data_IF_713508116915
#
_entry.id   IF_713508116915
#
_cell.length_a   1.000
_cell.length_b   1.000
_cell.length_c   1.000
_cell.angle_alpha   90.00
_cell.angle_beta   90.00
_cell.angle_gamma   90.00
#
_symmetry.space_group_name_H-M   'P 1'
#
loop_
_entity.id
_entity.type
_entity.pdbx_description
1 polymer ?
#
# COMPACT_ATOMS: atom_id res chain seq x y z
N UNK A 1 -12.82 -10.93 1.87
CA UNK A 1 -11.73 -11.04 2.15
C UNK A 1 -10.57 -11.74 1.14
N UNK A 2 -9.11 -11.03 1.42
CA UNK A 2 -8.43 -11.41 0.73
C UNK A 2 -7.11 -12.29 1.02
N UNK A 3 -7.64 -13.53 1.87
CA UNK A 3 -6.96 -14.89 2.54
C UNK A 3 -7.60 -14.11 4.04
N UNK A 4 -6.64 -13.83 4.80
CA UNK A 4 -6.68 -13.67 5.75
C UNK A 4 -6.73 -11.80 6.36
N UNK A 5 -6.63 -10.84 4.86
CA UNK A 5 -6.81 -8.96 4.46
C UNK A 5 -7.94 -9.24 4.53
N UNK A 6 -8.79 -8.19 5.61
CA UNK A 6 -9.99 -7.82 5.44
C UNK A 6 -10.25 -6.66 4.52
N UNK A 7 -11.03 -6.53 3.42
CA UNK A 7 -11.12 -5.83 2.67
C UNK A 7 -12.55 -5.01 2.36
N UNK A 8 -12.51 -3.79 2.42
CA UNK A 8 -13.69 -2.91 2.55
C UNK A 8 -14.70 -2.71 4.09
N UNK A 9 -15.62 -2.33 3.66
CA UNK A 9 -16.25 -1.60 5.23
C UNK A 9 -15.35 -0.52 5.87
N UNK A 10 -15.36 -1.38 7.20
CA UNK A 10 -14.83 -0.57 8.22
C UNK A 10 -13.15 -1.14 8.25
N UNK A 11 -13.07 -2.06 7.20
CA UNK A 11 -11.52 -2.84 7.54
C UNK A 11 -10.46 -1.29 6.84
N UNK A 12 -9.41 -1.58 7.82
CA UNK A 12 -7.73 -0.93 7.58
C UNK A 12 -7.49 -1.09 5.68
N UNK A 13 -7.39 0.12 5.29
CA UNK A 13 -6.81 0.01 3.85
C UNK A 13 -5.70 -0.15 3.98
N UNK A 14 -5.52 -1.65 3.03
CA UNK A 14 -4.54 -2.29 3.17
C UNK A 14 -4.06 -2.01 1.53
N UNK A 15 -2.60 -1.77 2.15
CA UNK A 15 -1.41 -1.97 0.92
C UNK A 15 -1.00 -2.57 0.25
N UNK A 16 -0.73 -2.97 -1.09
CA UNK A 16 -0.73 -3.98 -2.06
C UNK A 16 0.26 -3.57 -2.67
N UNK A 17 0.98 -4.62 -3.14
CA UNK A 17 2.11 -4.18 -4.34
C UNK A 17 2.49 -5.89 -5.34
N UNK A 18 3.54 -5.83 -6.07
CA UNK A 18 3.21 -6.78 -6.79
C UNK A 18 5.26 -7.05 -7.07
N UNK A 19 5.58 -8.42 -7.40
CA UNK A 19 6.84 -8.74 -7.55
C UNK A 19 7.21 -8.40 -8.97
N UNK A 20 8.29 -8.31 -9.28
CA UNK A 20 9.06 -8.11 -10.66
C UNK A 20 10.00 -9.00 -10.99
N UNK A 21 10.03 -10.28 -10.08
CA UNK A 21 10.56 -11.55 -10.56
C UNK A 21 9.87 -12.34 -11.10
N UNK A 22 10.82 -12.83 -12.21
CA UNK A 22 9.79 -14.11 -12.81
C UNK A 22 9.35 -15.50 -11.90
N UNK A 23 8.63 -15.28 -11.65
CA UNK A 23 7.35 -15.91 -11.00
C UNK A 23 8.12 -17.76 -10.68
N UNK A 24 8.52 -18.18 -12.08
CA UNK A 24 9.09 -19.59 -12.19
C UNK A 24 10.18 -19.61 -11.03
N UNK A 25 10.96 -18.15 -11.19
CA UNK A 25 12.18 -18.82 -9.50
C UNK A 25 11.53 -18.35 -8.77
N UNK A 26 11.22 -19.36 -7.97
CA UNK A 26 10.20 -19.39 -6.51
C UNK A 26 11.26 -18.79 -5.88
N UNK A 27 12.25 -18.60 -5.77
CA UNK A 27 13.47 -18.33 -4.83
C UNK A 27 13.28 -17.09 -4.61
N UNK A 28 14.22 -16.50 -5.70
CA UNK A 28 13.88 -14.87 -5.90
C UNK A 28 12.72 -13.96 -5.77
N UNK A 29 11.64 -14.83 -6.16
CA UNK A 29 9.97 -14.09 -5.96
C UNK A 29 9.74 -14.21 -4.74
N UNK A 30 10.20 -15.41 -3.62
CA UNK A 30 9.92 -15.70 -2.20
C UNK A 30 10.38 -14.74 -1.55
N UNK A 31 12.06 -14.37 -1.90
CA UNK A 31 12.46 -13.45 -0.95
C UNK A 31 12.24 -12.21 -1.37
N UNK A 32 12.33 -11.64 -2.84
CA UNK A 32 11.35 -10.44 -3.07
C UNK A 32 9.90 -10.41 -2.40
N UNK A 33 9.19 -11.14 -2.14
CA UNK A 33 7.89 -10.95 -1.00
C UNK A 33 8.68 -10.42 0.66
N UNK A 34 9.47 -11.00 0.85
CA UNK A 34 10.15 -11.22 2.19
C UNK A 34 10.50 -9.92 2.23
N UNK A 35 11.44 -9.07 1.57
CA UNK A 35 11.34 -7.45 1.37
C UNK A 35 9.99 -6.38 1.51
N UNK A 36 9.13 -7.09 0.64
CA UNK A 36 7.78 -6.62 0.43
C UNK A 36 7.19 -6.19 1.83
N UNK A 37 7.35 -7.68 2.32
CA UNK A 37 6.40 -8.01 3.96
C UNK A 37 6.86 -7.16 4.57
N UNK A 38 8.52 -6.70 4.74
CA UNK A 38 9.63 -5.97 5.80
C UNK A 38 9.26 -4.94 5.57
N UNK A 39 8.82 -4.02 4.10
CA UNK A 39 8.29 -3.09 3.87
C UNK A 39 6.83 -1.96 4.48
N UNK A 40 6.01 -3.42 4.41
CA UNK A 40 5.01 -3.52 5.41
C UNK A 40 3.65 -4.03 4.33
N UNK A 41 4.20 -4.59 3.19
CA UNK A 41 2.72 -4.82 2.43
C UNK A 41 1.84 -5.55 3.01
N UNK A 42 0.69 -5.03 3.47
CA UNK A 42 -0.78 -6.35 3.39
C UNK A 42 -0.74 -7.40 2.67
N UNK A 43 -0.83 -7.53 0.96
CA UNK A 43 -1.28 -7.88 0.32
C UNK A 43 -0.19 -8.17 -0.85
N UNK A 44 0.60 -9.09 -1.38
CA UNK A 44 1.23 -9.28 -2.66
C UNK A 44 1.07 -10.18 -3.84
N UNK A 45 0.87 -9.49 -4.92
CA UNK A 45 0.67 -9.73 -6.54
C UNK A 45 1.69 -10.04 -7.14
N UNK A 46 1.75 -11.74 -7.12
CA UNK A 46 2.46 -12.28 -8.41
C UNK A 46 1.83 -12.41 -9.92
N UNK A 47 2.75 -12.30 -11.08
CA UNK A 47 2.00 -12.43 -12.20
C UNK A 47 2.00 -14.05 -12.64
N UNK A 48 1.15 -14.82 -12.86
CA UNK A 48 0.98 -16.06 -13.37
C UNK A 48 0.68 -16.61 -15.01
N UNK A 49 1.63 -16.31 -15.90
CA UNK A 49 1.44 -16.25 -17.24
C UNK A 49 1.33 -17.53 -18.01
N UNK A 50 2.27 -18.63 -17.42
CA UNK A 50 2.55 -19.44 -17.98
C UNK A 50 2.35 -21.02 -16.71
N UNK A 51 2.21 -22.46 -17.50
CA UNK A 51 1.87 -23.48 -16.47
C UNK A 51 3.55 -23.58 -15.20
N UNK A 52 4.58 -23.16 -15.44
CA UNK A 52 5.26 -23.18 -14.80
C UNK A 52 5.55 -22.07 -13.71
N UNK A 53 4.80 -20.61 -13.67
CA UNK A 53 4.46 -19.88 -12.91
C UNK A 53 2.97 -20.07 -12.22
N UNK A 54 2.20 -21.13 -12.46
CA UNK A 54 1.49 -21.71 -11.37
C UNK A 54 1.98 -22.83 -10.45
N UNK A 55 2.72 -23.69 -10.96
CA UNK A 55 3.51 -24.58 -10.35
C UNK A 55 4.49 -24.50 -9.16
N UNK A 56 5.53 -23.16 -9.44
CA UNK A 56 6.09 -22.27 -8.57
C UNK A 56 5.06 -21.27 -7.57
N UNK A 57 3.69 -21.42 -7.69
CA UNK A 57 2.74 -20.13 -6.87
C UNK A 57 2.67 -21.36 -5.80
N UNK A 58 2.53 -22.45 -5.99
CA UNK A 58 2.63 -23.29 -4.42
C UNK A 58 3.48 -23.26 -3.57
N UNK A 59 4.51 -23.13 -4.28
CA UNK A 59 5.81 -23.34 -2.88
C UNK A 59 5.56 -21.68 -1.96
N UNK A 60 5.42 -20.25 -3.47
CA UNK A 60 5.59 -18.88 -2.89
C UNK A 60 4.40 -18.71 -2.31
N UNK A 61 2.97 -19.27 -2.03
CA UNK A 61 2.18 -19.21 -1.11
C UNK A 61 2.43 -19.80 0.26
N UNK A 62 3.03 -21.01 0.16
CA UNK A 62 3.00 -21.81 1.15
C UNK A 62 4.47 -21.06 2.07
N UNK A 63 5.15 -20.24 1.62
CA UNK A 63 6.56 -19.19 2.00
C UNK A 63 6.31 -17.77 2.29
N UNK A 64 5.34 -17.20 1.89
CA UNK A 64 4.71 -15.71 1.88
C UNK A 64 3.85 -15.97 3.40
N UNK A 65 4.33 -14.72 4.11
CA UNK A 65 3.45 -14.62 5.55
C UNK A 65 1.88 -13.33 4.85
N UNK A 66 1.75 -12.94 3.50
CA UNK A 66 0.47 -12.40 3.57
C UNK A 66 0.27 -12.35 2.27
N UNK A 67 -1.02 -12.73 2.11
CA UNK A 67 -1.73 -13.68 0.84
C UNK A 67 -1.29 -12.61 -0.33
N UNK A 68 -1.43 -14.28 -1.16
CA UNK A 68 -0.99 -13.66 -2.57
C UNK A 68 -1.80 -14.13 -3.67
N UNK A 69 -1.83 -12.39 -4.70
CA UNK A 69 -2.84 -12.47 -5.47
C UNK A 69 -2.52 -12.91 -7.37
N UNK A 70 -3.11 -13.88 -7.56
CA UNK A 70 -2.30 -14.87 -8.53
C UNK A 70 -2.80 -13.77 -9.69
N UNK A 71 -2.05 -13.28 -11.02
CA UNK A 71 -2.03 -12.11 -11.96
C UNK A 71 -2.69 -13.19 -13.12
N UNK A 72 -3.47 -13.27 -13.58
CA UNK A 72 -4.09 -14.15 -14.88
C UNK A 72 -4.60 -12.89 -16.00
N UNK A 73 -3.85 -13.23 -17.05
CA UNK A 73 -4.88 -12.33 -18.29
C UNK A 73 -5.11 -13.14 -19.03
N UNK A 74 -5.06 -14.68 -19.47
CA UNK A 74 -5.78 -14.74 -20.80
C UNK A 74 -6.18 -16.63 -20.89
N UNK A 75 -5.53 -17.01 -20.09
CA UNK A 75 -5.61 -18.62 -19.82
C UNK A 75 -6.37 -19.36 -18.53
N UNK A 76 -7.53 -19.14 -18.91
CA UNK A 76 -8.63 -19.83 -17.51
C UNK A 76 -8.17 -21.11 -16.75
N UNK A 77 -7.37 -21.80 -17.65
CA UNK A 77 -6.68 -23.10 -16.67
C UNK A 77 -5.27 -22.23 -15.57
N UNK A 78 -5.05 -21.41 -15.90
CA UNK A 78 -4.34 -20.96 -14.96
C UNK A 78 -4.53 -19.87 -13.61
N UNK A 79 -6.02 -19.39 -14.12
CA UNK A 79 -6.67 -19.32 -12.81
C UNK A 79 -7.50 -20.21 -12.15
N UNK A 80 -7.25 -21.71 -12.75
CA UNK A 80 -8.33 -23.13 -12.20
C UNK A 80 -6.77 -23.41 -10.97
N UNK A 81 -5.46 -23.44 -11.39
CA UNK A 81 -4.40 -23.93 -11.15
C UNK A 81 -3.89 -22.92 -9.90
N UNK A 82 -4.54 -21.52 -10.47
CA UNK A 82 -4.02 -20.44 -8.92
C UNK A 82 -4.51 -20.77 -8.06
N UNK A 83 -6.17 -21.09 -8.57
CA UNK A 83 -6.91 -21.05 -6.80
C UNK A 83 -6.59 -22.49 -5.97
N UNK A 84 -6.20 -23.54 -6.78
CA UNK A 84 -5.65 -24.98 -6.25
C UNK A 84 -4.04 -24.74 -5.41
N UNK A 85 -3.43 -24.09 -5.87
CA UNK A 85 -2.19 -23.24 -5.33
C UNK A 85 -2.53 -22.59 -4.09
N UNK A 86 -3.85 -22.27 -3.98
CA UNK A 86 -3.89 -21.77 -2.39
C UNK A 86 -3.65 -19.53 -2.75
N UNK A 87 -3.89 -19.43 -4.16
CA UNK A 87 -4.11 -17.58 -4.02
C UNK A 87 -5.40 -17.45 -3.70
N UNK A 88 -4.89 -16.33 -2.89
CA UNK A 88 -5.74 -15.69 -2.13
C UNK A 88 -7.17 -14.96 -2.91
N UNK A 89 -6.80 -14.37 -3.99
CA UNK A 89 -7.08 -13.92 -4.74
C UNK A 89 -6.72 -14.00 -6.56
N UNK A 90 -7.35 -14.12 -7.09
CA UNK A 90 -7.10 -13.91 -8.45
C UNK A 90 -7.77 -12.62 -9.16
N UNK A 91 -6.59 -11.97 -9.70
CA UNK A 91 -6.82 -10.84 -10.94
C UNK A 91 -7.07 -11.35 -11.84
N UNK A 92 -8.20 -10.83 -12.73
CA UNK A 92 -8.74 -11.58 -14.01
C UNK A 92 -10.01 -10.47 -14.72
N UNK A 93 -9.93 -10.48 -15.72
CA UNK A 93 -11.12 -10.07 -16.92
C UNK A 93 -12.22 -11.42 -16.96
N UNK A 94 -13.07 -10.98 -16.31
CA UNK A 94 -14.35 -12.05 -16.65
C UNK A 94 -14.64 -12.28 -17.96
N UNK A 95 -14.90 -11.17 -18.67
CA UNK A 95 -14.72 -11.26 -20.28
C UNK A 95 -14.52 -11.90 -20.89
N UNK A 96 -12.46 -11.63 -20.53
CA UNK A 96 -11.54 -12.01 -21.43
C UNK A 96 -10.94 -13.74 -21.11
N UNK A 97 -11.91 -14.48 -20.11
CA UNK A 97 -11.41 -15.65 -20.11
C UNK A 97 -12.14 -16.83 -21.36
N UNK A 98 -12.98 -15.94 -21.84
CA UNK A 98 -13.52 -16.94 -22.57
C UNK A 98 -15.06 -17.19 -22.88
N UNK A 99 -15.64 -18.38 -22.78
CA UNK A 99 -16.98 -18.84 -22.81
C UNK A 99 -17.42 -18.82 -21.57
N UNK A 100 -18.65 -18.84 -21.29
CA UNK A 100 -19.63 -18.85 -19.94
C UNK A 100 -19.23 -19.88 -19.33
N UNK A 101 -19.20 -20.97 -19.96
CA UNK A 101 -18.92 -22.37 -18.99
C UNK A 101 -17.27 -22.35 -18.37
N UNK A 102 -16.21 -21.51 -18.91
CA UNK A 102 -15.30 -21.21 -18.39
C UNK A 102 -14.92 -20.62 -17.14
N UNK A 103 -15.97 -19.05 -17.78
CA UNK A 103 -15.69 -18.17 -16.50
C UNK A 103 -16.70 -19.02 -15.40
N UNK A 104 -17.82 -19.81 -15.61
CA UNK A 104 -18.40 -20.74 -14.42
C UNK A 104 -16.95 -21.36 -13.91
N UNK A 105 -16.46 -22.58 -14.73
CA UNK A 105 -15.18 -23.35 -14.11
C UNK A 105 -14.44 -22.42 -13.42
N UNK A 106 -14.29 -21.25 -13.49
CA UNK A 106 -13.10 -20.08 -12.63
C UNK A 106 -13.26 -20.23 -11.24
N UNK A 107 -14.91 -19.29 -11.56
CA UNK A 107 -15.82 -19.18 -10.10
C UNK A 107 -15.86 -20.27 -9.33
N UNK A 108 -16.46 -21.07 -9.57
CA UNK A 108 -16.34 -22.38 -9.06
C UNK A 108 -15.05 -23.05 -8.49
N UNK A 109 -13.59 -22.86 -9.10
CA UNK A 109 -12.79 -22.63 -8.16
C UNK A 109 -12.44 -21.92 -7.25
N UNK A 110 -12.34 -20.87 -7.99
CA UNK A 110 -11.85 -19.32 -6.25
C UNK A 110 -13.24 -20.00 -5.30
N UNK A 111 -14.44 -20.38 -5.74
CA UNK A 111 -14.87 -20.69 -4.54
C UNK A 111 -14.90 -21.74 -3.24
N UNK A 112 -14.41 -22.60 -3.83
CA UNK A 112 -14.29 -24.26 -3.72
C UNK A 112 -12.95 -23.77 -2.90
N UNK A 113 -11.87 -22.80 -3.15
CA UNK A 113 -10.82 -22.58 -2.56
C UNK A 113 -10.71 -21.58 -1.51
N UNK A 114 -12.07 -20.25 -1.70
CA UNK A 114 -12.17 -19.72 -0.44
C UNK A 114 -11.41 -18.29 -1.38
N UNK A 115 -11.40 -18.34 -2.86
CA UNK A 115 -10.43 -17.44 -3.40
C UNK A 115 -10.87 -16.06 -3.74
N UNK A 116 -11.20 -15.33 -3.32
CA UNK A 116 -11.59 -13.90 -4.03
C UNK A 116 -11.42 -13.53 -5.36
N UNK A 117 -12.08 -12.77 -6.28
CA UNK A 117 -11.78 -12.28 -7.68
C UNK A 117 -11.37 -10.65 -7.77
N UNK A 118 -10.56 -9.86 -8.46
CA UNK A 118 -10.68 -8.80 -8.53
C UNK A 118 -10.82 -8.61 -10.23
N UNK A 119 -11.67 -7.16 -10.35
CA UNK A 119 -11.79 -7.27 -11.80
C UNK A 119 -10.85 -6.09 -12.12
N UNK A 120 -10.00 -6.29 -12.91
CA UNK A 120 -9.09 -4.62 -13.02
C UNK A 120 -8.77 -3.91 -14.62
N UNK A 121 -9.75 -3.42 -14.68
CA UNK A 121 -10.34 -2.41 -15.68
C UNK A 121 -8.93 -1.39 -16.31
N UNK A 122 -8.47 -1.35 -17.34
CA UNK A 122 -7.41 -0.55 -17.61
C UNK A 122 -7.55 0.10 -18.93
N UNK A 123 -7.51 1.38 -18.98
CA UNK A 123 -7.74 2.22 -20.10
C UNK A 123 -7.03 1.76 -21.63
N UNK A 124 -5.71 1.34 -20.76
CA UNK A 124 -4.76 1.04 -21.99
C UNK A 124 -4.77 -0.75 -22.65
N UNK A 125 -6.13 -1.05 -21.93
CA UNK A 125 -6.61 -2.19 -22.54
C UNK A 125 -7.95 -2.82 -22.84
N UNK A 126 -8.22 -1.61 -22.44
CA UNK A 126 -10.05 -1.56 -22.87
C UNK A 126 -10.52 -2.19 -24.11
N UNK A 127 -11.55 -2.97 -23.72
CA UNK A 127 -12.20 -3.59 -24.61
C UNK A 127 -12.32 -2.98 -25.79
N UNK A 128 -12.65 -3.36 -27.40
CA UNK A 128 -12.70 -2.99 -28.89
C UNK A 128 -13.82 -2.32 -28.84
N UNK A 129 -15.36 -3.02 -28.82
CA UNK A 129 -16.63 -2.55 -28.67
C UNK A 129 -16.85 -1.08 -28.06
N UNK A 130 -16.02 -1.21 -26.97
CA UNK A 130 -16.32 -0.05 -25.92
C UNK A 130 -15.40 1.42 -26.61
N UNK A 131 -14.03 0.96 -27.26
CA UNK A 131 -13.55 1.85 -27.81
C UNK A 131 -13.71 2.39 -29.29
N UNK A 132 -14.59 1.41 -30.03
CA UNK A 132 -15.67 1.97 -31.22
C UNK A 132 -16.75 3.18 -30.64
N UNK A 133 -17.39 2.04 -29.50
CA UNK A 133 -18.59 3.12 -29.34
C UNK A 133 -18.04 4.81 -28.27
N UNK A 134 -17.14 4.69 -27.93
CA UNK A 134 -16.33 5.94 -27.16
C UNK A 134 -15.48 6.59 -27.71
N UNK A 135 -15.14 6.39 -29.13
CA UNK A 135 -13.85 6.38 -29.77
C UNK A 135 -12.31 6.44 -28.99
N UNK A 136 -12.08 6.69 -27.63
CA UNK A 136 -11.19 6.71 -27.19
C UNK A 136 -11.29 6.38 -25.38
N UNK A 137 -10.36 6.19 -24.49
CA UNK A 137 -10.72 5.70 -23.21
C UNK A 137 -11.38 6.80 -22.48
N UNK A 138 -12.04 6.67 -21.93
CA UNK A 138 -13.10 7.77 -21.18
C UNK A 138 -13.76 7.23 -19.65
N UNK A 139 -13.76 8.20 -18.72
CA UNK A 139 -14.43 7.78 -17.73
C UNK A 139 -15.57 6.66 -17.45
N UNK A 140 -16.94 6.81 -18.70
CA UNK A 140 -17.92 6.27 -19.11
C UNK A 140 -17.64 4.85 -19.31
N UNK A 141 -16.47 4.61 -20.31
CA UNK A 141 -16.05 3.39 -21.26
C UNK A 141 -15.21 2.43 -19.87
N UNK A 142 -14.84 2.98 -19.11
CA UNK A 142 -13.88 2.37 -17.59
C UNK A 142 -15.09 1.93 -16.62
N UNK A 143 -16.33 2.54 -16.57
CA UNK A 143 -17.19 2.36 -15.92
C UNK A 143 -18.02 1.39 -16.47
N UNK A 144 -18.72 1.24 -17.51
CA UNK A 144 -19.32 0.32 -18.25
C UNK A 144 -18.64 -1.03 -18.61
N UNK A 145 -17.34 -0.47 -18.58
CA UNK A 145 -16.10 -2.13 -18.71
C UNK A 145 -16.70 -3.14 -17.38
N UNK A 146 -16.01 -1.85 -16.24
CA UNK A 146 -16.08 -2.29 -14.55
C UNK A 146 -17.71 -3.42 -14.74
N UNK A 147 -18.84 -2.66 -15.18
CA UNK A 147 -20.27 -2.95 -14.40
C UNK A 147 -20.58 -4.52 -14.97
N UNK A 148 -20.00 -4.30 -16.80
CA UNK A 148 -20.20 -5.12 -17.55
C UNK A 148 -19.44 -6.76 -16.92
N UNK A 149 -18.42 -6.46 -16.29
CA UNK A 149 -17.99 -7.99 -15.61
C UNK A 149 -18.04 -8.04 -14.38
N UNK A 150 -18.80 -7.06 -13.43
CA UNK A 150 -19.36 -6.87 -12.37
C UNK A 150 -20.67 -8.01 -12.34
N UNK A 151 -21.28 -7.60 -13.64
CA UNK A 151 -22.70 -8.68 -14.36
C UNK A 151 -22.41 -10.41 -14.33
N UNK A 152 -21.52 -10.69 -14.77
CA UNK A 152 -20.76 -11.44 -15.59
C UNK A 152 -20.68 -12.15 -13.91
N UNK A 153 -19.99 -11.78 -12.87
CA UNK A 153 -19.88 -12.29 -11.66
C UNK A 153 -21.06 -12.58 -11.33
N UNK A 154 -22.13 -11.60 -10.98
CA UNK A 154 -23.11 -11.50 -10.30
C UNK A 154 -23.85 -12.59 -11.06
N UNK A 155 -24.63 -12.68 -11.88
CA UNK A 155 -25.42 -13.55 -12.57
C UNK A 155 -24.52 -14.71 -12.66
N UNK A 156 -23.61 -15.27 -12.30
CA UNK A 156 -23.07 -16.42 -11.54
C UNK A 156 -23.39 -16.83 -9.73
N UNK A 157 -23.74 -15.84 -9.36
CA UNK A 157 -23.96 -15.63 -7.55
C UNK A 157 -22.47 -15.78 -6.69
N UNK A 158 -21.59 -14.94 -7.73
CA UNK A 158 -20.05 -14.38 -7.16
C UNK A 158 -20.25 -12.99 -6.55
N UNK A 159 -20.14 -13.07 -5.47
CA UNK A 159 -19.99 -11.38 -4.59
C UNK A 159 -18.64 -11.38 -3.87
N UNK A 160 -17.65 -12.40 -3.80
CA UNK A 160 -15.96 -12.21 -3.22
C UNK A 160 -15.41 -11.62 -4.15
N UNK A 161 -16.08 -10.58 -4.75
CA UNK A 161 -15.13 -9.45 -5.68
C UNK A 161 -14.32 -8.20 -4.84
N UNK A 162 -13.67 -7.85 -5.66
CA UNK A 162 -13.38 -6.38 -5.69
C UNK A 162 -13.21 -5.75 -7.13
N UNK A 163 -12.91 -4.26 -7.49
CA UNK A 163 -13.11 -3.76 -8.68
C UNK A 163 -11.82 -2.74 -8.32
N UNK A 164 -11.51 -2.68 -9.62
CA UNK A 164 -9.89 -1.43 -9.98
C UNK A 164 -10.54 -0.74 -11.34
N UNK A 165 -10.70 0.23 -11.59
CA UNK A 165 -10.59 1.40 -12.68
C UNK A 165 -9.69 2.19 -13.09
N UNK A 166 -8.50 1.55 -13.79
CA UNK A 166 -7.22 3.08 -13.83
C UNK A 166 -6.91 2.94 -15.42
N UNK A 167 -5.87 4.32 -15.11
CA UNK A 167 -5.66 4.85 -15.84
C UNK A 167 -4.40 5.66 -15.50
N UNK A 168 -3.10 6.00 -16.68
CA UNK A 168 -1.76 6.33 -16.58
C UNK A 168 -2.46 7.75 -16.29
N UNK A 169 -3.74 8.60 -16.59
CA UNK A 169 -3.99 9.82 -16.21
C UNK A 169 -4.68 9.90 -15.29
N UNK A 170 -4.43 10.90 -14.26
CA UNK A 170 -4.76 11.01 -13.32
C UNK A 170 -6.27 11.44 -13.16
N UNK A 171 -6.34 12.56 -13.94
CA UNK A 171 -7.97 13.14 -13.83
C UNK A 171 -9.04 12.12 -14.48
N UNK A 172 -8.33 11.39 -15.33
CA UNK A 172 -9.27 10.27 -15.86
C UNK A 172 -9.38 8.77 -14.80
N UNK A 173 -8.48 8.31 -14.19
CA UNK A 173 -8.48 7.48 -13.32
C UNK A 173 -9.77 8.11 -12.22
N UNK A 174 -9.32 9.21 -11.83
CA UNK A 174 -10.44 10.08 -10.85
C UNK A 174 -11.42 10.01 -11.08
N UNK A 175 -12.00 10.19 -12.11
CA UNK A 175 -13.49 10.95 -12.50
C UNK A 175 -14.24 9.55 -12.44
N UNK A 176 -13.04 8.31 -13.39
CA UNK A 176 -13.53 6.66 -13.35
C UNK A 176 -13.94 6.37 -12.17
N UNK A 177 -13.09 6.33 -11.04
CA UNK A 177 -13.58 5.91 -9.60
C UNK A 177 -14.64 6.02 -8.96
N UNK A 178 -14.91 8.06 -9.24
CA UNK A 178 -15.54 8.65 -8.49
C UNK A 178 -17.34 8.29 -9.30
N UNK A 179 -17.11 7.89 -10.41
CA UNK A 179 -18.55 7.31 -11.42
C UNK A 179 -19.04 5.90 -10.97
N UNK A 180 -18.21 4.93 -10.58
CA UNK A 180 -18.07 3.70 -10.02
C UNK A 180 -18.82 3.66 -8.75
N UNK A 181 -17.72 4.68 -8.16
CA UNK A 181 -18.27 4.31 -6.50
C UNK A 181 -19.95 4.99 -6.39
N UNK A 182 -20.45 5.56 -7.27
CA UNK A 182 -21.69 5.88 -7.34
C UNK A 182 -22.43 4.82 -7.57
N UNK A 183 -22.07 4.00 -8.36
CA UNK A 183 -23.08 2.51 -8.40
C UNK A 183 -22.97 1.59 -8.29
N UNK A 184 -21.86 1.06 -7.68
CA UNK A 184 -21.18 -0.22 -6.62
C UNK A 184 -21.23 -0.14 -5.11
N UNK A 185 -21.83 -0.88 -4.40
CA UNK A 185 -21.20 -1.21 -3.06
C UNK A 185 -19.97 -2.19 -2.82
N UNK A 186 -19.34 -2.78 -3.71
CA UNK A 186 -18.18 -3.80 -3.70
C UNK A 186 -16.76 -2.90 -3.71
N UNK A 187 -15.82 -3.55 -2.82
CA UNK A 187 -14.81 -2.83 -2.71
C UNK A 187 -13.54 -2.47 -3.88
N UNK A 188 -13.13 -1.46 -4.00
CA UNK A 188 -12.40 -0.62 -4.74
C UNK A 188 -11.11 -0.64 -4.68
N UNK A 189 -10.25 -1.23 -5.46
CA UNK A 189 -9.01 -1.10 -5.48
C UNK A 189 -8.11 -0.03 -6.22
N UNK A 190 -7.50 0.98 -5.48
CA UNK A 190 -7.26 2.36 -6.22
C UNK A 190 -5.61 2.05 -6.41
N UNK A 191 -5.62 2.77 -7.57
CA UNK A 191 -4.18 2.65 -8.14
C UNK A 191 -4.09 3.69 -9.70
N UNK A 192 -3.47 4.52 -9.74
CA UNK A 192 -2.71 4.69 -11.17
C UNK A 192 -1.85 3.94 -11.94
N UNK A 193 -2.15 3.17 -12.99
CA UNK A 193 -1.02 2.55 -13.76
C UNK A 193 -0.30 3.18 -14.13
N UNK A 194 0.95 2.67 -14.48
CA UNK A 194 2.06 3.61 -15.64
C UNK A 194 2.50 4.75 -15.01
N UNK A 195 2.43 5.08 -13.54
CA UNK A 195 2.84 6.34 -12.86
C UNK A 195 4.38 7.34 -13.15
N UNK A 196 5.30 6.42 -13.55
CA UNK A 196 6.66 6.59 -14.02
C UNK A 196 7.40 6.56 -12.59
N UNK A 197 8.31 7.00 -12.86
CA UNK A 197 9.29 6.74 -11.92
C UNK A 197 9.49 7.60 -10.46
N UNK A 198 10.18 6.57 -9.69
CA UNK A 198 10.18 7.65 -8.30
C UNK A 198 9.29 8.64 -7.73
N UNK A 199 9.98 9.68 -7.90
CA UNK A 199 9.51 11.45 -7.73
C UNK A 199 8.01 11.06 -8.69
N UNK A 200 8.28 11.40 -10.06
CA UNK A 200 6.86 11.06 -10.82
C UNK A 200 5.41 10.83 -10.66
N UNK A 201 6.28 8.99 -10.11
CA UNK A 201 5.00 8.38 -10.17
C UNK A 201 4.51 8.59 -8.54
N UNK A 202 5.50 8.66 -7.69
CA UNK A 202 5.00 8.95 -6.41
C UNK A 202 3.73 10.34 -6.77
N UNK A 203 4.37 11.63 -6.96
CA UNK A 203 3.14 12.59 -7.42
C UNK A 203 1.75 12.09 -7.78
N UNK A 204 1.86 11.68 -8.88
CA UNK A 204 0.51 10.90 -9.81
C UNK A 204 0.01 10.12 -9.01
N UNK A 205 0.55 9.28 -8.07
CA UNK A 205 0.14 8.36 -7.14
C UNK A 205 -1.13 8.69 -5.98
N UNK A 206 0.09 9.90 -5.48
CA UNK A 206 -0.32 11.02 -3.97
C UNK A 206 -1.69 11.62 -4.65
N UNK A 207 -1.54 12.27 -5.93
CA UNK A 207 -2.55 12.91 -6.22
C UNK A 207 -4.00 11.73 -6.39
N UNK A 208 -3.92 10.95 -7.71
CA UNK A 208 -5.37 9.92 -7.88
C UNK A 208 -5.35 9.21 -6.67
N UNK A 209 -4.80 8.22 -6.06
CA UNK A 209 -5.00 7.74 -4.69
C UNK A 209 -5.74 8.66 -3.39
N UNK A 210 -4.96 9.34 -3.17
CA UNK A 210 -5.27 11.16 -1.80
C UNK A 210 -5.92 11.66 -2.17
N UNK A 211 -6.50 12.31 -3.49
CA UNK A 211 -7.55 12.54 -3.85
C UNK A 211 -9.19 11.38 -3.50
N UNK A 212 -9.11 10.69 -4.21
CA UNK A 212 -10.34 9.23 -3.64
C UNK A 212 -10.21 8.93 -2.31
N UNK A 213 -9.36 8.44 -1.82
CA UNK A 213 -9.13 8.52 -0.46
C UNK A 213 -9.73 9.71 0.82
N UNK A 214 -9.32 11.14 0.19
CA UNK A 214 -9.99 12.17 0.84
C UNK A 214 -11.33 12.43 0.40
N UNK A 215 -12.37 11.68 -0.09
CA UNK A 215 -13.46 11.94 -0.38
C UNK A 215 -14.27 10.51 -0.32
N UNK A 216 -13.66 9.43 0.68
CA UNK A 216 -14.04 8.66 1.23
C UNK A 216 -14.29 7.23 0.15
N UNK A 217 -13.22 7.07 -0.86
CA UNK A 217 -13.29 6.08 -1.78
C UNK A 217 -12.23 5.60 -2.20
N UNK A 218 -12.38 3.93 -1.40
CA UNK A 218 -11.17 3.13 -1.88
C UNK A 218 -11.25 2.17 -0.73
N UNK A 219 -10.86 0.67 -0.75
CA UNK A 219 -10.47 -0.06 0.48
C UNK A 219 -9.21 -0.49 0.58
N UNK A 220 -8.83 -0.43 -0.55
CA UNK A 220 -7.08 -1.28 -1.29
C UNK A 220 -6.45 -0.39 -2.01
N UNK A 221 -5.03 -0.10 -1.79
CA UNK A 221 -3.78 0.33 -2.95
C UNK A 221 -3.19 -0.29 -3.23
N UNK A 222 -2.47 0.09 -4.60
CA UNK A 222 -1.38 -0.41 -5.07
C UNK A 222 -0.55 0.95 -5.87
N UNK A 223 0.31 1.22 -5.33
CA UNK A 223 1.04 2.64 -5.85
C UNK A 223 1.92 1.58 -7.03
N UNK A 224 2.30 2.48 -8.46
CA UNK A 224 2.95 1.72 -9.86
C UNK A 224 3.83 2.43 -9.84
N UNK A 225 5.21 2.44 -9.85
CA UNK A 225 6.52 2.53 -9.96
C UNK A 225 7.26 2.16 -10.71
N UNK A 226 8.14 2.67 -11.34
CA UNK A 226 9.04 2.29 -12.47
C UNK A 226 10.31 1.92 -11.17
N UNK A 227 10.26 1.20 -9.92
CA UNK A 227 11.43 0.86 -8.76
C UNK A 227 11.19 -0.37 -8.59
N UNK A 228 11.69 -0.70 -7.43
CA UNK A 228 11.43 -1.64 -6.64
C UNK A 228 10.64 -1.49 -5.95
N UNK A 229 9.32 -3.07 -5.69
CA UNK A 229 8.43 -3.11 -5.13
C UNK A 229 8.29 -3.13 -3.91
N UNK A 230 9.63 -2.62 -3.13
CA UNK A 230 9.47 -2.41 -1.44
C UNK A 230 8.94 -0.20 -1.67
N UNK A 231 9.58 -0.02 -2.62
CA UNK A 231 9.59 1.35 -2.47
C UNK A 231 7.85 1.91 -3.32
N UNK A 232 7.13 0.80 -3.76
CA UNK A 232 5.71 1.22 -3.65
C UNK A 232 4.80 1.11 -2.18
N UNK A 233 5.78 0.23 -1.64
CA UNK A 233 4.99 0.13 -0.37
C UNK A 233 4.73 1.30 0.74
N UNK A 234 6.12 1.66 0.85
CA UNK A 234 6.88 2.68 1.45
C UNK A 234 5.75 4.02 0.65
N UNK A 235 5.69 4.21 -0.39
CA UNK A 235 5.02 5.40 -0.90
C UNK A 235 3.52 5.35 -0.67
N UNK A 236 2.92 4.26 -0.91
CA UNK A 236 1.51 3.63 -0.52
C UNK A 236 1.04 4.04 0.97
N UNK A 237 2.06 4.06 1.91
CA UNK A 237 2.34 4.25 3.06
C UNK A 237 2.03 5.51 3.70
N UNK A 238 3.19 6.66 2.76
CA UNK A 238 3.63 7.97 2.69
C UNK A 238 2.15 8.80 2.97
N UNK A 239 1.00 7.98 1.82
CA UNK A 239 -0.08 8.67 1.09
C UNK A 239 -1.54 8.90 2.11
N UNK A 240 -0.67 7.14 2.80
CA UNK A 240 -2.09 6.69 3.88
C UNK A 240 -1.48 7.87 5.37
N UNK A 241 -0.44 7.75 5.59
CA UNK A 241 -0.13 8.90 6.41
C UNK A 241 -0.66 10.54 6.60
N UNK A 242 0.03 10.52 5.03
CA UNK A 242 -0.15 11.60 4.99
C UNK A 242 -1.97 12.64 5.07
N UNK A 243 -2.51 11.39 4.78
CA UNK A 243 -4.10 11.85 5.03
C UNK A 243 -4.28 11.49 6.40
N UNK A 244 -3.91 11.14 7.17
CA UNK A 244 -4.10 10.36 8.76
C UNK A 244 -5.00 9.19 8.99
N UNK A 245 -5.13 8.28 7.76
CA UNK A 245 -5.88 7.49 7.53
C UNK A 245 -5.17 6.24 8.29
N UNK A 246 -4.01 6.02 7.96
CA UNK A 246 -2.88 4.44 8.71
C UNK A 246 -1.55 5.27 8.95
N UNK A 247 -0.71 4.49 9.84
CA UNK A 247 0.70 5.09 10.40
C UNK A 247 1.18 3.75 10.04
N UNK A 248 2.40 3.92 9.88
CA UNK A 248 3.23 2.59 9.98
C UNK A 248 5.09 3.83 10.06
N UNK A 249 5.46 3.22 11.08
CA UNK A 249 6.75 3.59 11.15
C UNK A 249 6.99 4.94 11.98
N UNK A 250 7.91 5.82 11.72
CA UNK A 250 7.66 7.51 12.23
C UNK A 250 7.86 8.26 11.38
N UNK A 251 6.28 9.25 11.54
CA UNK A 251 6.54 10.41 10.90
C UNK A 251 7.68 11.35 11.17
N UNK A 252 8.24 11.65 9.85
CA UNK A 252 9.30 13.01 10.03
C UNK A 252 8.34 14.30 9.81
N UNK A 253 8.71 15.16 10.63
CA UNK A 253 8.15 16.78 10.53
C UNK A 253 9.53 17.38 10.32
N UNK A 254 9.63 18.15 9.11
CA UNK A 254 11.20 19.13 9.36
C UNK A 254 11.03 19.87 8.38
N UNK A 255 11.61 21.10 8.73
CA UNK A 255 11.93 22.19 8.29
C UNK A 255 12.61 22.34 7.04
N UNK A 256 12.32 23.64 5.55
CA UNK A 256 13.30 23.24 4.69
C UNK A 256 14.53 23.56 4.74
N UNK A 257 15.09 24.09 5.73
CA UNK A 257 16.14 24.81 6.18
C UNK A 257 16.29 26.37 5.81
N UNK A 258 17.33 26.72 6.16
CA UNK A 258 17.26 28.34 6.20
C UNK A 258 18.48 28.74 6.92
N UNK A 259 18.95 30.30 6.33
CA UNK A 259 19.91 31.12 6.98
C UNK A 259 19.82 30.90 8.76
N UNK A 260 18.61 30.79 9.36
CA UNK A 260 18.52 30.76 11.05
C UNK A 260 18.98 28.70 10.96
N UNK A 261 19.42 27.92 10.93
CA UNK A 261 19.61 26.70 10.98
C UNK A 261 20.35 26.82 12.36
N UNK A 262 20.45 26.48 13.12
CA UNK A 262 22.03 25.88 13.97
C UNK A 262 22.56 24.42 14.09
N UNK A 263 22.04 23.82 13.35
CA UNK A 263 22.13 22.40 12.79
C UNK A 263 21.77 21.85 10.93
N UNK A 264 22.82 21.18 10.67
CA UNK A 264 22.32 20.74 9.21
C UNK A 264 21.13 19.78 8.78
N UNK A 265 19.83 20.69 8.81
CA UNK A 265 18.50 20.01 8.69
C UNK A 265 18.56 18.80 7.94
N UNK A 266 18.93 19.38 6.68
CA UNK A 266 18.52 18.12 5.75
C UNK A 266 19.19 16.72 5.92
N UNK A 267 21.00 16.90 6.21
CA UNK A 267 21.61 15.51 6.63
C UNK A 267 21.45 15.04 7.36
N UNK A 268 20.89 15.91 8.75
CA UNK A 268 20.13 14.92 9.62
C UNK A 268 18.49 14.57 9.22
N UNK A 269 18.06 14.90 8.40
CA UNK A 269 16.57 14.14 8.56
C UNK A 269 17.02 12.84 7.37
N UNK A 270 17.95 13.15 6.76
CA UNK A 270 18.46 11.86 5.47
C UNK A 270 19.03 11.01 6.48
N UNK A 271 19.84 11.12 7.36
CA UNK A 271 20.59 10.18 8.34
C UNK A 271 19.67 9.46 9.09
N UNK A 272 18.36 10.37 9.61
CA UNK A 272 17.51 9.92 10.33
C UNK A 272 16.33 8.97 10.17
N UNK A 273 15.89 8.96 8.82
CA UNK A 273 14.66 8.85 8.01
C UNK A 273 15.72 7.19 7.53
N UNK A 274 17.08 7.23 7.21
CA UNK A 274 17.90 5.48 6.99
C UNK A 274 17.76 5.10 7.60
N UNK A 275 17.93 5.81 9.34
CA UNK A 275 18.47 4.96 10.21
C UNK A 275 17.00 4.22 11.01
N UNK A 276 15.97 4.95 10.80
CA UNK A 276 14.62 4.82 11.61
C UNK A 276 13.46 3.58 10.83
N UNK A 277 14.11 3.19 9.15
CA UNK A 277 13.43 2.13 8.67
C UNK A 277 12.90 0.87 9.44
N UNK A 278 13.67 0.40 10.03
CA UNK A 278 13.46 -0.55 10.80
C UNK A 278 12.27 -0.33 11.59
N UNK A 279 12.13 0.76 12.36
CA UNK A 279 10.95 1.02 12.92
C UNK A 279 9.42 1.43 12.49
N UNK A 280 8.55 0.29 12.99
CA UNK A 280 7.38 -0.06 12.72
C UNK A 280 6.09 0.58 13.41
N UNK A 281 7.06 1.26 15.14
CA UNK A 281 5.25 1.31 15.41
C UNK A 281 4.88 2.67 14.75
N UNK A 282 3.95 2.88 15.14
CA UNK A 282 4.06 4.97 14.63
C UNK A 282 3.95 5.56 15.82
N UNK A 283 4.66 6.50 15.41
CA UNK A 283 4.98 7.53 16.23
C UNK A 283 5.45 8.96 15.06
N UNK A 284 5.94 10.17 16.02
CA UNK A 284 6.05 11.33 15.15
C UNK A 284 7.20 11.90 16.08
N UNK A 285 8.36 12.45 14.82
CA UNK A 285 9.39 13.31 15.18
C UNK A 285 9.60 14.77 14.10
N UNK A 286 9.83 15.64 14.91
CA UNK A 286 10.21 16.55 14.42
C UNK A 286 11.66 16.87 14.76
N UNK A 287 12.09 17.52 13.17
CA UNK A 287 13.27 18.22 13.33
C UNK A 287 13.21 19.54 12.68
N UNK A 288 13.72 20.51 13.75
CA UNK A 288 13.91 21.83 13.34
C UNK A 288 15.10 22.33 13.28
N UNK A 289 15.32 23.64 12.83
CA UNK A 289 16.82 24.16 12.34
C UNK A 289 16.78 25.09 13.50
N UNK A 290 15.23 25.42 13.92
CA UNK A 290 15.89 27.08 14.60
C UNK A 290 14.45 26.89 15.35
N UNK A 291 14.91 27.77 16.68
CA UNK A 291 13.75 27.79 17.52
C UNK A 291 12.46 29.02 17.06
N UNK A 292 12.53 29.62 16.34
CA UNK A 292 11.12 30.20 15.39
C UNK A 292 9.78 29.18 15.12
N UNK A 293 9.90 28.22 14.91
CA UNK A 293 8.75 27.40 14.58
C UNK A 293 9.17 26.19 15.12
N UNK A 294 10.59 25.65 15.73
CA UNK A 294 10.57 24.01 16.65
C UNK A 294 9.98 24.16 17.63
N UNK A 295 9.87 25.31 18.53
CA UNK A 295 9.28 24.99 19.76
C UNK A 295 7.98 24.14 19.16
N UNK A 296 6.88 25.09 18.44
CA UNK A 296 5.98 24.89 17.75
C UNK A 296 5.67 23.49 17.68
N UNK A 297 6.55 23.04 16.64
CA UNK A 297 6.33 21.69 16.08
C UNK A 297 6.58 20.60 17.08
N UNK A 298 7.42 21.16 17.89
CA UNK A 298 7.76 19.98 18.79
C UNK A 298 6.72 19.42 19.80
N UNK A 299 6.13 20.47 20.36
CA UNK A 299 5.41 20.37 20.97
C UNK A 299 3.98 19.23 20.89
N UNK A 300 3.84 19.07 19.12
CA UNK A 300 2.88 18.18 18.58
C UNK A 300 3.61 17.20 18.03
N UNK A 301 4.74 16.37 18.22
CA UNK A 301 5.19 15.11 18.44
C UNK A 301 5.73 14.61 19.76
N UNK A 302 5.95 12.89 19.36
CA UNK A 302 6.18 12.46 20.03
C UNK A 302 7.95 12.49 20.52
N UNK A 303 8.85 12.53 19.79
CA UNK A 303 10.14 13.48 20.03
C UNK A 303 10.03 15.04 19.07
N UNK A 304 10.62 15.41 19.74
CA UNK A 304 11.24 16.60 18.64
C UNK A 304 12.27 16.76 19.39
N UNK A 305 13.15 17.69 18.00
CA UNK A 305 14.64 18.43 18.05
C UNK A 305 14.19 19.29 17.47
N UNK A 306 14.89 20.53 18.61
CA UNK A 306 15.26 22.22 17.51
C UNK A 306 16.43 23.06 17.70
N UNK A 307 16.75 23.65 16.76
CA UNK A 307 18.24 23.96 16.72
C UNK A 307 18.65 25.06 17.50
N UNK A 308 19.56 25.35 18.30
CA UNK A 308 19.72 26.22 19.27
C UNK A 308 21.07 26.53 18.89
N UNK A 309 21.65 27.50 19.81
CA UNK A 309 23.17 28.07 19.43
C UNK A 309 24.33 27.36 19.99
N UNK A 310 25.09 27.83 19.29
CA UNK A 310 26.41 27.11 19.98
C UNK A 310 26.46 25.65 19.98
N UNK A 311 26.15 25.09 19.11
CA UNK A 311 25.98 23.15 18.73
C UNK A 311 25.22 23.09 19.82
N UNK A 312 24.02 23.59 20.43
CA UNK A 312 23.17 22.94 21.34
C UNK A 312 21.61 23.20 21.19
N UNK A 313 21.35 21.57 20.88
CA UNK A 313 20.10 21.68 20.38
C UNK A 313 18.55 21.27 21.74
N UNK A 314 17.95 21.93 21.84
CA UNK A 314 16.59 21.47 22.56
C UNK A 314 16.04 20.18 22.13
N UNK A 315 15.83 19.20 22.92
CA UNK A 315 14.87 17.91 22.76
C UNK A 315 13.90 18.20 23.70
N UNK A 316 12.71 17.81 23.17
CA UNK A 316 11.76 17.57 23.00
C UNK A 316 10.87 16.03 23.19
N UNK A 317 10.15 15.49 24.95
CA UNK A 317 9.65 14.70 24.60
C UNK A 317 7.98 14.49 25.06
N UNK A 318 7.28 14.30 24.50
CA UNK A 318 5.68 14.13 24.08
C UNK A 318 5.80 15.52 24.75
N UNK A 319 5.88 16.49 23.49
CA UNK A 319 6.17 17.91 23.54
C UNK A 319 6.20 18.86 24.60
N UNK A 320 7.00 18.14 25.51
CA UNK A 320 7.66 19.27 27.14
C UNK A 320 9.38 19.02 26.37
N UNK A 321 9.53 20.39 26.63
CA UNK A 321 11.45 20.16 26.75
C UNK A 321 11.90 19.49 27.77
N UNK A 322 13.08 19.04 27.42
CA UNK A 322 13.69 17.79 28.38
C UNK A 322 15.30 18.01 28.41
N UNK A 323 15.95 17.89 27.62
CA UNK A 323 17.21 18.51 27.67
C UNK A 323 17.93 18.97 26.41
N UNK A 324 19.09 19.15 26.33
CA UNK A 324 20.18 19.23 25.57
C UNK A 324 20.92 18.58 25.26
N UNK A 325 20.93 18.43 23.43
CA UNK A 325 22.21 17.85 22.91
C UNK A 325 23.34 18.31 22.17
N UNK A 326 23.98 17.48 21.72
CA UNK A 326 25.21 18.63 21.10
C UNK A 326 25.38 18.30 19.60
N UNK A 327 25.45 18.61 18.95
CA UNK A 327 25.61 18.31 17.12
C UNK A 327 26.36 17.00 16.70
N UNK A 328 27.26 16.51 17.75
CA UNK A 328 28.12 15.40 17.01
C UNK A 328 27.43 14.19 17.74
N UNK A 329 26.82 13.90 19.00
CA UNK A 329 26.05 13.21 19.73
C UNK A 329 24.28 13.01 18.97
N UNK A 330 24.05 14.18 18.16
CA UNK A 330 22.35 14.28 18.00
C UNK A 330 21.55 13.25 17.16
N UNK A 331 21.84 12.56 15.98
CA UNK A 331 21.78 11.59 15.33
C UNK A 331 21.52 10.21 16.45
N UNK A 332 22.96 9.81 16.99
CA UNK A 332 22.89 8.59 17.85
C UNK A 332 21.66 8.80 18.76
N UNK A 333 21.59 10.19 19.59
CA UNK A 333 21.02 10.10 20.84
C UNK A 333 19.43 10.33 20.24
N UNK A 334 19.09 11.11 19.01
CA UNK A 334 17.59 11.07 18.27
C UNK A 334 17.04 9.41 18.07
N UNK A 335 18.21 8.40 17.69
CA UNK A 335 17.65 7.43 17.05
C UNK A 335 18.09 6.45 18.63
N UNK A 336 18.26 6.77 19.68
CA UNK A 336 18.08 6.07 20.76
C UNK A 336 16.71 6.33 21.29
N UNK A 337 16.44 7.68 21.63
CA UNK A 337 15.02 8.05 21.42
C UNK A 337 13.78 7.08 21.17
N UNK A 338 14.05 7.44 19.87
CA UNK A 338 13.24 6.77 18.46
C UNK A 338 12.84 4.82 19.37
N UNK A 339 13.21 4.58 19.46
CA UNK A 339 13.60 3.50 19.99
C UNK A 339 13.48 2.71 21.11
N UNK A 340 13.74 3.45 21.84
CA UNK A 340 13.08 3.51 23.52
C UNK A 340 11.37 3.84 23.26
N UNK A 341 11.24 4.85 22.85
CA UNK A 341 9.82 5.28 22.62
C UNK A 341 9.03 4.35 22.00
N UNK A 342 9.34 3.63 20.84
CA UNK A 342 9.13 2.64 20.06
C UNK A 342 8.56 1.20 21.00
N UNK A 343 9.69 1.03 21.43
CA UNK A 343 9.40 -0.44 22.59
C UNK A 343 8.17 0.48 23.72
N UNK A 344 8.54 1.06 24.19
CA UNK A 344 7.58 1.88 25.33
C UNK A 344 5.71 1.45 24.72
N UNK A 345 5.65 2.16 23.70
CA UNK A 345 4.03 2.05 23.11
C UNK A 345 3.94 -0.03 22.61
N UNK A 346 4.77 -0.14 22.31
CA UNK A 346 4.84 -1.45 21.84
C UNK A 346 4.32 -2.17 22.85
N UNK A 347 5.09 -2.50 24.20
CA UNK A 347 5.02 -2.94 25.56
C UNK A 347 3.21 -2.18 26.34
N UNK A 348 2.90 -1.08 25.80
CA UNK A 348 1.43 -0.25 26.48
C UNK A 348 0.24 -1.14 25.28
N UNK A 349 0.82 -1.89 24.35
CA UNK A 349 0.01 -2.15 23.03
C UNK A 349 -0.23 -3.95 23.44
N UNK A 350 0.42 -4.09 24.24
CA UNK A 350 0.48 -5.68 24.89
C UNK A 350 0.89 -6.03 26.25
N UNK A 351 -0.32 -5.26 27.09
CA UNK A 351 0.03 -5.89 28.29
C UNK A 351 0.14 -6.96 28.59
N UNK A 352 1.35 -7.39 29.30
CA UNK A 352 1.36 -8.83 30.19
C UNK A 352 0.42 -8.96 30.69
N UNK A 353 -0.38 -10.50 30.68
CA UNK A 353 -1.80 -10.83 31.67
C UNK A 353 -1.25 -10.93 32.93
N UNK A 354 -1.66 -9.71 33.88
CA UNK A 354 -1.53 -10.00 35.45
C UNK A 354 -1.76 -11.32 35.57
N UNK A 355 -1.22 -11.78 36.27
CA UNK A 355 -1.18 -13.06 36.53
C UNK A 355 -1.81 -12.84 38.28
N UNK A 356 -2.77 -12.52 38.44
CA UNK A 356 -3.88 -12.63 39.41
C UNK A 356 -3.42 -13.66 40.31
N UNK A 357 -2.84 -13.61 41.63
CA UNK A 357 -2.77 -14.11 42.51
C UNK A 357 -3.97 -15.18 43.05
N UNK A 358 -4.39 -16.19 42.84
CA UNK A 358 -5.08 -16.81 43.50
C UNK A 358 -4.62 -16.91 44.59
N UNK A 359 -5.80 -16.35 45.41
CA UNK A 359 -6.31 -16.72 47.18
C UNK A 359 -7.39 -17.08 47.23
#
# INVERSE_FOLDING_TARGET
>A
MVGTVPVGGDAPISVQTMTNTPTEDAKATIDQIRRCEEAGADIVRVSCPTAESTVALKEIVRAANVPIVADIHFHYKRALEAADAGAACLRIYPGNIGSEERVREVMSAARANGCAIRIGVNAGSLEKDLLEKYGEPCPEALVESALDHIRILENHDFHEYKVAVKASDVFLAVAAYQQLACQVDCPLHLGVTEAGGLIGGTVKSALGIGSLLWAGIGDTIRVSLSAEPEEEVRVGYEILKSLGIRSRGVRVVSCPSCARQGFDVIRTVEALEARLQHIKTPMSLSVLGCVVNGPGEARETDIGITGGGQGKHMVYLSGVTDHHVQDADMIDHIVKLVEAKAAQIEAASHPEPTLDAAE
#
